data_IF_489860408686
#
_entry.id   IF_489860408686
#
_cell.length_a   1.000
_cell.length_b   1.000
_cell.length_c   1.000
_cell.angle_alpha   90.00
_cell.angle_beta   90.00
_cell.angle_gamma   90.00
#
_symmetry.space_group_name_H-M   'P 1'
#
loop_
_entity.id
_entity.type
_entity.pdbx_description
1 polymer ?
#
# COMPACT_ATOMS: atom_id res chain seq x y z
N UNK A 1 9.76 -8.07 -20.32
CA UNK A 1 8.82 -7.28 -20.87
C UNK A 1 7.51 -7.78 -21.13
N UNK A 2 7.61 -9.33 -22.04
CA UNK A 2 6.22 -10.05 -21.95
C UNK A 2 5.07 -10.48 -20.91
N UNK A 3 5.85 -10.61 -19.92
CA UNK A 3 5.06 -10.96 -18.59
C UNK A 3 4.24 -9.43 -18.34
N UNK A 4 4.79 -8.39 -18.52
CA UNK A 4 4.11 -7.04 -18.16
C UNK A 4 3.02 -6.97 -18.74
N UNK A 5 3.30 -6.98 -20.33
CA UNK A 5 1.82 -6.84 -21.24
C UNK A 5 1.09 -8.09 -21.18
N UNK A 6 1.25 -9.03 -20.82
CA UNK A 6 0.18 -10.20 -20.50
C UNK A 6 -0.38 -10.02 -19.02
N UNK A 7 0.25 -9.31 -18.30
CA UNK A 7 -0.55 -9.09 -16.89
C UNK A 7 -1.53 -7.97 -17.15
N UNK A 8 -1.41 -6.73 -18.02
CA UNK A 8 -2.38 -5.67 -18.30
C UNK A 8 -3.36 -6.66 -19.63
N UNK A 9 -2.75 -7.28 -20.43
CA UNK A 9 -3.88 -7.90 -21.31
C UNK A 9 -4.53 -9.01 -21.17
N UNK A 10 -4.37 -9.85 -20.30
CA UNK A 10 -4.76 -10.95 -19.63
C UNK A 10 -5.42 -11.16 -18.73
N UNK A 11 -5.38 -9.85 -17.93
CA UNK A 11 -6.06 -10.11 -16.64
C UNK A 11 -7.48 -9.34 -17.04
N UNK A 12 -8.49 -9.64 -15.70
CA UNK A 12 -10.31 -9.41 -16.33
C UNK A 12 -10.64 -7.78 -16.31
N UNK A 13 -10.66 -7.44 -17.09
CA UNK A 13 -11.39 -5.93 -16.72
C UNK A 13 -9.83 -4.85 -16.92
N UNK A 14 -8.83 -4.96 -17.30
CA UNK A 14 -7.84 -4.21 -17.63
C UNK A 14 -7.63 -4.05 -18.79
N UNK A 15 -8.06 -4.45 -19.68
CA UNK A 15 -7.44 -4.50 -21.39
C UNK A 15 -7.21 -2.90 -21.64
N UNK A 16 -8.13 -2.46 -20.98
CA UNK A 16 -7.81 -0.49 -21.38
C UNK A 16 -6.70 0.09 -20.93
N UNK A 17 -6.04 -0.46 -20.13
CA UNK A 17 -4.74 -0.05 -18.70
C UNK A 17 -3.52 0.07 -19.32
N UNK A 18 -3.70 -0.36 -20.78
CA UNK A 18 -2.04 -0.25 -21.36
C UNK A 18 -1.77 1.31 -21.66
N UNK A 19 -1.61 1.94 -20.08
CA UNK A 19 -1.04 3.40 -20.78
C UNK A 19 -0.27 3.61 -19.77
N UNK A 20 0.81 4.53 -20.15
CA UNK A 20 2.06 4.54 -19.25
C UNK A 20 1.87 4.99 -17.88
N UNK A 21 1.37 5.76 -17.29
CA UNK A 21 0.86 5.48 -16.13
C UNK A 21 1.03 4.55 -15.20
N UNK A 22 0.17 3.86 -15.98
CA UNK A 22 -0.08 2.24 -15.40
C UNK A 22 0.75 1.43 -15.80
N UNK A 23 1.57 1.04 -17.05
CA UNK A 23 2.52 0.44 -17.35
C UNK A 23 4.06 0.59 -16.51
N UNK A 24 4.04 2.19 -16.27
CA UNK A 24 5.51 2.33 -15.33
C UNK A 24 5.05 1.88 -13.79
N UNK A 25 4.16 1.70 -13.45
CA UNK A 25 3.93 1.38 -12.36
C UNK A 25 3.71 -0.07 -12.00
N UNK A 26 3.06 -0.49 -12.84
CA UNK A 26 2.72 -1.99 -12.50
C UNK A 26 4.16 -2.62 -13.24
N UNK A 27 5.30 -2.05 -14.31
CA UNK A 27 6.26 -2.56 -13.71
C UNK A 27 7.54 -2.22 -12.66
N UNK A 28 7.34 -1.39 -12.09
CA UNK A 28 7.69 -0.83 -10.63
C UNK A 28 7.40 -2.09 -9.54
N UNK A 29 6.29 -2.90 -9.97
CA UNK A 29 5.49 -3.57 -8.92
C UNK A 29 5.77 -5.40 -9.14
N UNK A 30 6.94 -5.62 -10.67
CA UNK A 30 7.06 -7.06 -10.81
C UNK A 30 8.71 -7.01 -9.84
N UNK A 31 8.21 -7.45 -9.12
CA UNK A 31 9.42 -7.94 -8.05
C UNK A 31 9.26 -9.59 -8.21
N UNK A 32 10.72 -9.90 -8.17
CA UNK A 32 10.82 -11.59 -7.97
C UNK A 32 9.94 -12.72 -7.29
N UNK A 33 9.81 -12.17 -5.99
CA UNK A 33 8.86 -13.02 -5.36
C UNK A 33 7.71 -12.89 -5.43
N UNK A 34 7.01 -12.27 -6.34
CA UNK A 34 5.73 -12.38 -6.93
C UNK A 34 5.33 -12.68 -7.70
N UNK A 35 6.44 -12.44 -9.06
CA UNK A 35 7.00 -12.93 -10.58
C UNK A 35 7.07 -13.93 -10.39
N UNK A 36 7.70 -14.84 -9.84
CA UNK A 36 8.04 -16.11 -10.09
C UNK A 36 7.23 -16.95 -9.47
N UNK A 37 5.86 -16.05 -8.79
CA UNK A 37 4.30 -17.01 -8.81
C UNK A 37 3.76 -17.70 -9.82
N UNK A 38 4.12 -17.40 -11.44
CA UNK A 38 3.30 -17.66 -12.68
C UNK A 38 1.95 -17.44 -12.68
N UNK A 39 1.32 -18.05 -13.08
CA UNK A 39 -0.27 -17.73 -13.15
C UNK A 39 -0.85 -17.18 -12.12
N UNK A 40 -1.00 -17.27 -10.74
CA UNK A 40 -1.16 -16.47 -9.90
C UNK A 40 -0.83 -15.13 -9.54
N UNK A 41 0.40 -14.89 -10.44
CA UNK A 41 0.87 -13.37 -10.65
C UNK A 41 -0.51 -12.88 -11.40
N UNK A 42 -0.89 -13.20 -12.53
CA UNK A 42 -1.90 -12.94 -13.34
C UNK A 42 -3.24 -12.19 -12.78
N UNK A 43 -3.59 -13.73 -12.23
CA UNK A 43 -4.83 -13.37 -11.27
C UNK A 43 -4.93 -12.70 -9.74
N UNK A 44 -4.00 -12.38 -9.47
CA UNK A 44 -3.96 -11.12 -8.69
C UNK A 44 -4.36 -9.71 -9.43
N UNK A 45 -3.99 -9.35 -11.01
CA UNK A 45 -4.52 -8.48 -11.23
C UNK A 45 -5.86 -8.09 -11.62
N UNK A 46 -6.51 -9.25 -11.96
CA UNK A 46 -8.28 -9.73 -11.63
C UNK A 46 -8.74 -8.91 -11.16
N UNK A 47 -7.91 -9.12 -9.90
CA UNK A 47 -8.91 -8.16 -8.30
C UNK A 47 -8.48 -6.80 -8.20
N UNK A 48 -7.92 -6.51 -9.15
CA UNK A 48 -7.32 -4.89 -9.26
C UNK A 48 -7.84 -4.06 -10.13
N UNK A 49 -9.43 -3.32 -10.07
CA UNK A 49 -9.61 -2.42 -11.15
C UNK A 49 -8.33 -1.19 -11.67
N UNK A 50 -7.53 -1.25 -12.59
CA UNK A 50 -6.46 -0.76 -12.55
C UNK A 50 -7.05 0.80 -12.97
N UNK A 51 -7.51 0.81 -13.92
CA UNK A 51 -8.54 1.94 -14.60
C UNK A 51 -9.21 2.70 -13.48
N UNK A 52 -9.92 2.06 -12.82
CA UNK A 52 -10.88 2.87 -12.08
C UNK A 52 -9.85 3.47 -11.04
N UNK A 53 -8.72 3.06 -10.19
CA UNK A 53 -7.88 3.10 -9.21
C UNK A 53 -7.39 4.61 -9.81
N UNK A 54 -6.62 4.32 -10.98
CA UNK A 54 -6.42 5.35 -11.51
C UNK A 54 -6.77 6.42 -12.15
N UNK A 55 -8.15 6.65 -11.95
CA UNK A 55 -9.39 7.47 -12.49
C UNK A 55 -9.32 8.48 -10.79
N UNK A 56 -9.35 7.64 -10.10
CA UNK A 56 -10.24 7.46 -8.81
C UNK A 56 -8.70 8.91 -8.35
N UNK A 57 -7.82 8.38 -8.06
CA UNK A 57 -6.37 9.57 -7.77
C UNK A 57 -6.24 10.25 -8.56
N UNK A 58 -6.83 10.46 -9.74
CA UNK A 58 -6.36 11.82 -10.85
C UNK A 58 -7.81 12.62 -10.48
N UNK A 59 -8.84 11.99 -9.98
CA UNK A 59 -10.44 13.03 -9.16
C UNK A 59 -9.44 13.29 -7.86
N UNK A 60 -8.62 13.08 -7.18
CA UNK A 60 -8.26 13.57 -5.74
C UNK A 60 -7.91 15.14 -6.61
N UNK A 61 -7.03 15.28 -7.18
CA UNK A 61 -6.10 16.13 -7.52
C UNK A 61 -5.30 16.59 -6.44
N UNK A 62 -4.67 15.64 -5.86
CA UNK A 62 -3.39 15.40 -4.85
C UNK A 62 -2.10 15.65 -5.68
N UNK A 63 -2.12 14.94 -6.48
CA UNK A 63 -0.54 14.14 -7.01
C UNK A 63 -1.14 15.02 -8.46
N UNK A 64 -0.01 15.53 -9.08
CA UNK A 64 0.87 15.70 -10.32
C UNK A 64 0.74 14.82 -11.51
N UNK A 65 0.70 14.37 -12.71
CA UNK A 65 0.63 13.47 -13.16
C UNK A 65 2.07 12.94 -13.93
N UNK A 66 3.59 13.89 -13.14
CA UNK A 66 4.02 13.15 -13.61
C UNK A 66 5.08 11.84 -12.37
N UNK A 67 4.55 12.53 -11.02
CA UNK A 67 4.56 11.70 -9.74
C UNK A 67 3.30 10.67 -9.82
N UNK A 68 2.06 10.43 -10.33
CA UNK A 68 1.20 9.99 -10.08
C UNK A 68 1.48 7.97 -10.58
N UNK A 69 2.05 7.88 -11.38
CA UNK A 69 2.33 6.64 -11.45
C UNK A 69 3.36 5.90 -10.14
N UNK A 70 3.85 7.17 -9.56
CA UNK A 70 4.85 6.59 -8.48
C UNK A 70 4.06 6.72 -7.42
N UNK A 71 3.19 7.20 -6.75
CA UNK A 71 1.86 6.46 -5.97
C UNK A 71 1.19 5.84 -6.33
N UNK A 72 0.75 5.35 -7.40
CA UNK A 72 -0.21 4.66 -7.80
C UNK A 72 0.37 3.28 -7.54
N UNK A 73 1.85 2.97 -8.00
CA UNK A 73 2.45 1.87 -8.22
C UNK A 73 2.61 1.54 -6.31
N UNK A 74 2.58 2.48 -5.33
CA UNK A 74 2.83 2.29 -3.93
C UNK A 74 1.21 1.66 -3.72
N UNK A 75 -0.14 2.33 -4.05
CA UNK A 75 -1.00 1.57 -3.36
C UNK A 75 -1.19 0.79 -4.37
N UNK A 76 -0.82 0.34 -5.40
CA UNK A 76 -0.43 -1.38 -6.18
C UNK A 76 0.18 -2.65 -5.64
N UNK A 77 1.09 -2.05 -4.63
CA UNK A 77 1.99 -3.16 -3.76
C UNK A 77 1.78 -3.33 -2.67
N UNK A 78 0.96 -2.69 -2.11
CA UNK A 78 0.02 -2.73 -0.91
C UNK A 78 -1.35 -3.38 -1.21
N UNK A 79 -1.49 -3.62 -2.51
CA UNK A 79 -2.91 -4.44 -2.78
C UNK A 79 -2.85 -5.95 -3.09
N UNK A 80 -1.73 -5.98 -3.86
CA UNK A 80 -0.79 -7.22 -4.35
C UNK A 80 -0.19 -7.67 -2.63
N UNK A 81 0.51 -7.03 -1.88
CA UNK A 81 0.72 -7.98 -0.92
C UNK A 81 -0.21 -8.00 -0.08
N UNK A 82 -1.34 -7.90 0.01
CA UNK A 82 -2.79 -8.36 0.57
C UNK A 82 -3.13 -9.77 -0.11
N UNK A 83 -3.11 -9.92 -1.70
CA UNK A 83 -3.34 -11.15 -2.26
C UNK A 83 -2.36 -12.18 -2.34
N UNK A 84 -0.85 -11.86 -2.56
CA UNK A 84 -0.36 -12.65 -2.96
C UNK A 84 -0.02 -12.99 -1.63
N UNK A 85 0.76 -12.31 -0.88
CA UNK A 85 1.02 -12.27 0.74
C UNK A 85 0.00 -12.51 2.12
N UNK A 86 -1.39 -13.10 1.49
CA UNK A 86 -1.94 -13.00 2.96
C UNK A 86 -1.48 -13.97 3.89
N UNK A 87 -0.76 -12.55 4.50
CA UNK A 87 -0.06 -13.05 5.84
C UNK A 87 -1.08 -12.91 6.97
N UNK A 88 -1.28 -13.61 7.87
CA UNK A 88 -2.39 -13.65 8.72
C UNK A 88 -2.14 -12.34 9.82
N UNK A 89 -1.72 -11.18 9.26
CA UNK A 89 -0.82 -9.98 10.06
C UNK A 89 -2.00 -8.92 9.92
N UNK A 90 -3.54 -9.09 10.01
CA UNK A 90 -3.93 -8.48 11.01
C UNK A 90 -3.60 -8.21 12.62
N UNK A 91 -3.00 -8.70 12.75
CA UNK A 91 -1.90 -8.27 14.28
C UNK A 91 -0.65 -7.83 14.49
N UNK A 92 0.01 -7.18 13.41
CA UNK A 92 1.47 -6.97 13.91
C UNK A 92 1.67 -5.47 13.89
N UNK A 93 1.54 -4.56 13.54
CA UNK A 93 1.78 -2.87 13.37
C UNK A 93 0.58 -2.14 14.32
N UNK A 94 -0.11 -2.35 14.68
CA UNK A 94 -0.84 -1.33 16.02
C UNK A 94 -0.71 -1.80 17.43
N UNK A 95 0.36 -3.00 17.48
CA UNK A 95 0.14 -3.52 19.29
C UNK A 95 2.05 -3.49 19.29
N UNK A 96 2.50 -2.34 18.91
CA UNK A 96 3.77 -1.95 19.70
C UNK A 96 3.54 -0.44 20.41
N UNK A 97 2.49 -0.02 20.80
CA UNK A 97 2.24 1.29 21.20
C UNK A 97 2.02 0.49 22.46
N UNK A 98 2.60 1.20 23.76
CA UNK A 98 1.69 0.95 25.03
C UNK A 98 2.12 -0.26 25.74
N UNK A 99 3.57 -1.04 26.43
CA UNK A 99 3.61 -1.33 27.19
C UNK A 99 5.21 -1.07 27.80
N UNK A 100 5.06 0.72 28.28
CA UNK A 100 6.00 1.14 29.72
C UNK A 100 5.66 1.74 30.45
N UNK A 101 4.43 1.34 31.32
CA UNK A 101 3.92 2.44 31.84
C UNK A 101 5.06 3.66 32.53
N UNK A 102 4.65 5.00 32.67
CA UNK A 102 5.97 5.40 33.57
C UNK A 102 4.74 6.00 34.76
N UNK A 103 4.83 5.84 35.92
CA UNK A 103 3.74 6.62 36.36
C UNK A 103 3.74 8.01 36.95
N UNK A 104 2.37 8.71 36.75
CA UNK A 104 2.13 9.74 36.91
C UNK A 104 2.85 10.05 38.28
N UNK A 105 3.57 11.00 38.29
CA UNK A 105 3.90 11.58 39.63
C UNK A 105 2.66 12.76 40.32
N UNK A 106 2.22 12.60 41.58
CA UNK A 106 1.12 13.33 41.87
C UNK A 106 2.05 15.12 41.62
N UNK A 107 1.13 15.85 41.15
CA UNK A 107 1.56 17.46 42.13
C UNK A 107 0.90 17.99 42.80
N UNK A 108 1.71 17.63 44.14
CA UNK A 108 0.84 18.34 44.93
C UNK A 108 1.81 18.30 46.73
N UNK A 109 3.03 19.22 46.75
CA UNK A 109 3.66 19.28 48.29
C UNK A 109 4.68 19.70 48.24
N UNK A 110 4.60 21.21 47.79
CA UNK A 110 5.54 22.43 47.81
C UNK A 110 5.03 24.01 48.62
N UNK A 111 3.91 23.45 49.56
CA UNK A 111 2.83 24.59 49.90
C UNK A 111 2.83 24.29 51.58
N UNK A 112 3.47 23.18 52.01
CA UNK A 112 3.69 22.97 53.44
C UNK A 112 5.01 23.17 54.04
N UNK A 113 5.93 24.15 53.77
CA UNK A 113 7.13 24.48 54.82
C UNK A 113 7.45 25.92 54.42
N UNK A 114 6.19 26.86 55.02
CA UNK A 114 6.10 28.00 55.12
C UNK A 114 5.71 28.34 56.39
N UNK A 115 6.06 27.34 57.34
CA UNK A 115 5.40 27.57 58.94
C UNK A 115 5.40 26.79 59.56
N UNK A 116 6.65 26.44 60.21
CA UNK A 116 7.42 26.71 61.48
C UNK A 116 9.27 26.74 61.19
#
# INVERSE_FOLDING_TARGET
MTLLIRTILESEGNQDALIEPIVSAVALCMLPEWTTKGLAWIEAFDKIPLTAIMRTMRGLDLFSEKTLWHYYAIALRNKLAAILEPTDAIGRKCRAAVKSGRPRRPADQRAQRMAA
#
